data_IF_632620271479
#
_entry.id   IF_632620271479
#
_cell.length_a   1.000
_cell.length_b   1.000
_cell.length_c   1.000
_cell.angle_alpha   90.00
_cell.angle_beta   90.00
_cell.angle_gamma   90.00
#
_symmetry.space_group_name_H-M   'P 1'
#
loop_
_entity.id
_entity.type
_entity.pdbx_description
1 polymer ?
#
# COMPACT_ATOMS: atom_id res chain seq x y z
N UNK A 1 6.11 9.09 -14.94
CA UNK A 1 7.07 9.53 -13.67
C UNK A 1 6.33 10.41 -12.90
N UNK A 2 5.60 11.59 -13.49
CA UNK A 2 5.10 12.14 -12.39
C UNK A 2 3.80 11.54 -11.39
N UNK A 3 2.92 10.05 -11.41
CA UNK A 3 2.97 9.52 -11.28
C UNK A 3 3.34 9.08 -9.64
N UNK A 4 4.53 8.47 -9.94
CA UNK A 4 5.79 8.08 -8.92
C UNK A 4 5.90 9.57 -8.11
N UNK A 5 6.34 10.16 -8.61
CA UNK A 5 6.86 11.28 -7.45
C UNK A 5 5.25 11.86 -6.73
N UNK A 6 4.49 12.03 -7.16
CA UNK A 6 3.20 12.25 -6.69
C UNK A 6 2.64 11.34 -5.18
N UNK A 7 2.68 9.89 -5.81
CA UNK A 7 2.47 8.70 -4.85
C UNK A 7 3.70 9.19 -3.53
N UNK A 8 5.12 9.37 -3.69
CA UNK A 8 5.98 9.39 -2.88
C UNK A 8 5.80 10.81 -2.25
N UNK A 9 5.79 11.87 -2.37
CA UNK A 9 5.18 13.19 -1.78
C UNK A 9 3.59 12.72 -0.62
N UNK A 10 3.25 11.49 -1.28
CA UNK A 10 2.02 11.65 -0.55
C UNK A 10 2.34 10.39 1.02
N UNK A 11 3.20 9.84 0.68
CA UNK A 11 3.90 8.78 1.63
C UNK A 11 4.22 9.24 2.64
N UNK A 12 5.25 10.66 1.93
CA UNK A 12 6.37 10.85 2.90
C UNK A 12 6.05 11.26 4.48
N UNK A 13 4.65 11.72 4.75
CA UNK A 13 4.52 12.33 5.91
C UNK A 13 4.06 11.35 7.04
N UNK A 14 3.85 10.11 6.62
CA UNK A 14 3.89 9.00 7.37
C UNK A 14 4.66 7.79 7.29
N UNK A 15 6.09 8.39 6.92
CA UNK A 15 7.24 7.56 6.91
C UNK A 15 8.51 7.78 8.45
N UNK A 16 8.90 6.88 8.80
CA UNK A 16 9.66 6.74 9.71
C UNK A 16 10.64 6.34 10.26
N UNK A 17 10.84 5.64 9.19
CA UNK A 17 12.22 4.78 9.32
C UNK A 17 13.04 5.23 8.77
N UNK A 18 14.35 4.59 8.58
CA UNK A 18 15.91 4.79 8.20
C UNK A 18 15.98 5.34 7.16
N UNK A 19 17.24 5.32 6.53
CA UNK A 19 17.44 6.15 5.17
C UNK A 19 17.30 5.66 4.21
N UNK A 20 16.58 3.99 3.70
CA UNK A 20 16.48 3.72 2.48
C UNK A 20 14.93 3.72 2.03
N UNK A 21 13.79 4.09 2.22
CA UNK A 21 12.44 3.81 2.33
C UNK A 21 12.00 3.48 1.43
N UNK A 22 12.56 3.22 0.05
CA UNK A 22 12.38 2.14 -0.86
C UNK A 22 13.46 1.15 -1.47
N UNK A 23 12.68 0.60 -2.24
CA UNK A 23 13.45 -0.62 -2.77
C UNK A 23 12.45 -1.16 -3.88
N UNK A 24 13.01 -1.97 -5.20
CA UNK A 24 12.66 -2.68 -5.71
C UNK A 24 13.26 -4.17 -5.73
N UNK A 25 12.13 -5.43 -5.87
CA UNK A 25 12.43 -6.26 -6.53
C UNK A 25 11.61 -7.51 -6.85
N UNK A 26 11.87 -8.44 -7.52
CA UNK A 26 10.97 -8.86 -8.68
C UNK A 26 9.94 -8.29 -9.44
N UNK A 27 10.50 -7.41 -9.93
CA UNK A 27 9.55 -5.88 -10.93
C UNK A 27 8.88 -5.17 -9.98
N UNK A 28 8.71 -5.54 -8.64
CA UNK A 28 7.75 -4.90 -7.31
C UNK A 28 8.51 -3.71 -6.97
N UNK A 29 8.13 -2.60 -6.48
CA UNK A 29 8.87 -1.12 -5.88
C UNK A 29 8.20 -1.44 -4.56
N UNK A 30 8.57 -1.08 -3.26
CA UNK A 30 8.94 -1.52 -1.90
C UNK A 30 8.54 0.16 -1.40
N UNK A 31 7.91 0.54 -0.56
CA UNK A 31 8.20 1.59 -0.05
C UNK A 31 7.97 1.32 1.49
N UNK A 32 9.00 1.12 2.49
CA UNK A 32 8.67 0.64 3.65
C UNK A 32 8.94 1.44 4.81
N UNK A 33 8.58 0.91 5.91
CA UNK A 33 8.46 1.87 6.94
C UNK A 33 7.65 3.25 6.94
N UNK A 34 6.31 2.88 6.69
CA UNK A 34 5.12 4.17 6.67
C UNK A 34 3.79 3.23 7.18
N UNK A 35 3.38 4.39 8.16
CA UNK A 35 2.66 4.23 9.20
C UNK A 35 1.31 3.95 8.44
N UNK A 36 1.07 2.55 7.72
CA UNK A 36 -0.48 2.47 7.45
C UNK A 36 -1.78 2.98 8.19
N UNK A 37 -1.02 2.40 9.41
CA UNK A 37 -2.76 2.88 10.37
C UNK A 37 -2.73 4.13 10.82
N UNK A 38 -1.95 5.02 10.56
CA UNK A 38 -2.71 6.38 10.76
C UNK A 38 -3.24 7.38 9.49
N UNK A 39 -3.44 5.98 7.93
CA UNK A 39 -3.83 6.91 6.71
C UNK A 39 -5.20 6.94 7.42
N UNK A 40 -5.78 7.80 6.47
CA UNK A 40 -7.55 8.11 6.17
C UNK A 40 -7.33 7.15 5.03
N UNK A 41 -8.73 6.75 4.76
CA UNK A 41 -8.95 5.78 3.91
C UNK A 41 -8.91 6.95 2.22
N UNK A 42 -8.94 7.87 2.46
CA UNK A 42 -9.08 8.86 0.81
C UNK A 42 -7.42 9.16 0.82
N UNK A 43 -6.43 9.01 1.44
CA UNK A 43 -5.51 8.69 1.38
C UNK A 43 -4.94 7.38 0.58
N UNK A 44 -5.32 6.28 1.23
CA UNK A 44 -5.13 5.06 0.40
C UNK A 44 -5.98 4.87 -0.89
N UNK A 45 -7.04 5.30 -1.24
CA UNK A 45 -7.77 5.09 -2.16
C UNK A 45 -6.87 6.11 -3.69
N UNK A 46 -6.37 6.95 -2.46
CA UNK A 46 -5.48 8.02 -3.79
C UNK A 46 -4.19 7.13 -4.33
N UNK A 47 -3.56 6.77 -3.45
CA UNK A 47 -2.67 5.96 -3.52
C UNK A 47 -3.09 5.08 -4.81
N UNK A 48 -4.12 4.03 -4.06
CA UNK A 48 -4.42 3.23 -5.53
C UNK A 48 -4.40 3.39 -6.84
N UNK A 49 -5.53 4.96 -7.06
CA UNK A 49 -5.48 5.61 -8.01
C UNK A 49 -3.57 5.26 -8.75
N UNK A 50 -3.03 5.76 -7.96
CA UNK A 50 -1.42 6.00 -8.57
C UNK A 50 -0.65 4.55 -8.78
N UNK A 51 -1.94 3.38 -8.82
CA UNK A 51 -1.15 2.34 -8.53
C UNK A 51 -0.01 1.29 -7.23
N UNK A 52 -0.65 2.23 -5.93
CA UNK A 52 0.30 1.94 -4.79
C UNK A 52 -0.93 1.61 -3.92
N UNK A 53 -0.30 0.06 -3.63
CA UNK A 53 -1.53 -0.95 -2.49
C UNK A 53 -0.79 -0.68 -1.07
N UNK A 54 -1.42 -0.81 -0.23
CA UNK A 54 -0.72 -1.04 1.31
C UNK A 54 -0.20 -2.42 1.57
N UNK A 55 0.68 -2.56 2.63
CA UNK A 55 1.08 -4.11 2.69
C UNK A 55 2.72 -4.32 2.22
N UNK A 56 2.95 -5.69 2.09
CA UNK A 56 4.17 -6.29 1.35
C UNK A 56 3.46 -7.61 0.69
N UNK A 57 2.40 -7.29 0.12
CA UNK A 57 1.53 -8.73 -1.04
C UNK A 57 1.42 -9.34 -0.62
N UNK A 58 2.13 -10.71 -0.96
CA UNK A 58 1.80 -11.96 -0.56
C UNK A 58 2.04 -12.00 0.77
N UNK A 59 2.87 -11.53 1.49
CA UNK A 59 3.06 -11.45 3.09
C UNK A 59 1.48 -10.52 3.63
N UNK A 60 1.10 -10.18 3.11
CA UNK A 60 -0.48 -9.62 3.96
C UNK A 60 -1.72 -10.17 3.43
N UNK A 61 -1.05 -11.15 1.90
CA UNK A 61 -2.19 -11.90 1.65
C UNK A 61 -3.54 -12.39 2.06
N UNK A 62 -3.16 -13.43 3.19
CA UNK A 62 -3.81 -13.62 3.88
C UNK A 62 -4.60 -12.87 5.22
N UNK A 63 -3.80 -11.87 5.61
CA UNK A 63 -4.81 -11.00 5.97
C UNK A 63 -5.47 -10.80 5.72
N UNK A 64 -5.16 -10.12 4.56
CA UNK A 64 -6.55 -9.31 3.85
C UNK A 64 -7.53 -10.49 3.77
N UNK A 65 -7.36 -11.41 3.19
CA UNK A 65 -8.36 -12.47 2.53
C UNK A 65 -9.67 -12.69 3.91
N UNK A 66 -8.94 -13.06 5.02
CA UNK A 66 -9.51 -13.13 5.73
C UNK A 66 -10.49 -11.94 6.42
N UNK A 67 -9.96 -10.59 6.57
CA UNK A 67 -11.30 -9.78 6.73
C UNK A 67 -11.97 -9.32 5.58
N UNK A 68 -11.38 -8.97 4.02
CA UNK A 68 -11.79 -8.53 3.19
C UNK A 68 -12.76 -9.43 2.01
N UNK A 69 -12.05 -10.94 2.18
CA UNK A 69 -12.67 -11.71 1.53
C UNK A 69 -11.45 -12.11 -0.08
N UNK A 70 -11.50 -13.39 -0.55
CA UNK A 70 -11.21 -13.81 -1.53
C UNK A 70 -11.01 -12.49 -3.10
N UNK A 71 -12.16 -12.53 -3.30
CA UNK A 71 -12.30 -11.33 -4.46
C UNK A 71 -11.81 -10.25 -4.64
N UNK A 72 -11.55 -9.53 -2.87
CA UNK A 72 -10.87 -8.28 -2.59
C UNK A 72 -9.31 -8.39 -2.69
N UNK A 73 -9.14 -9.46 -1.73
CA UNK A 73 -7.78 -9.45 -1.58
C UNK A 73 -6.62 -10.14 -3.04
N UNK A 74 -7.38 -10.41 -4.07
CA UNK A 74 -6.99 -11.05 -5.56
C UNK A 74 -6.91 -9.65 -6.47
N UNK A 75 -7.81 -8.99 -6.21
CA UNK A 75 -8.28 -7.69 -7.20
C UNK A 75 -7.43 -6.46 -6.78
N UNK A 76 -6.82 -6.32 -5.61
CA UNK A 76 -6.34 -5.45 -5.27
C UNK A 76 -7.38 -4.07 -5.30
N UNK A 77 -8.42 -4.19 -5.07
CA UNK A 77 -8.84 -2.71 -5.58
C UNK A 77 -8.88 -1.38 -4.60
N UNK A 78 -8.29 -1.10 -4.23
CA UNK A 78 -7.65 0.33 -3.23
C UNK A 78 -8.04 1.36 -3.81
N UNK A 79 -8.30 1.48 -4.54
CA UNK A 79 -9.33 2.72 -5.58
C UNK A 79 -10.53 3.00 -4.92
N UNK A 80 -11.23 1.73 -4.58
CA UNK A 80 -12.35 2.04 -4.51
C UNK A 80 -12.93 1.40 -2.92
N UNK A 81 -11.52 0.82 -1.89
CA UNK A 81 -11.95 0.40 -0.95
C UNK A 81 -12.95 1.19 0.38
N UNK A 82 -13.80 0.65 1.17
CA UNK A 82 -14.34 1.69 2.02
C UNK A 82 -14.12 1.78 3.27
N UNK A 83 -14.54 3.13 3.69
CA UNK A 83 -13.61 2.81 5.46
C UNK A 83 -14.16 2.00 6.20
N UNK A 84 -14.71 0.81 6.15
CA UNK A 84 -15.34 -0.56 6.42
C UNK A 84 -14.19 -1.35 6.99
N UNK A 85 -13.94 -1.75 5.16
CA UNK A 85 -13.12 -2.07 4.79
C UNK A 85 -11.35 -1.83 5.31
N UNK A 86 -11.28 -0.81 4.95
CA UNK A 86 -9.87 -0.25 5.56
C UNK A 86 -9.64 -0.09 6.77
N UNK A 87 -10.70 0.37 7.81
CA UNK A 87 -10.42 -0.22 8.96
C UNK A 87 -10.65 -1.58 10.04
N UNK A 88 -10.78 -2.57 8.86
CA UNK A 88 -10.77 -3.98 9.16
C UNK A 88 -8.81 -4.60 8.95
N UNK A 89 -8.49 -3.95 8.38
CA UNK A 89 -7.38 -4.33 7.58
C UNK A 89 -6.07 -3.23 8.47
N UNK A 90 -6.23 -1.35 8.53
CA UNK A 90 -5.20 -1.19 8.70
C UNK A 90 -4.53 -1.11 9.86
N UNK A 91 -4.33 -2.03 11.02
CA UNK A 91 -3.54 -1.95 11.94
C UNK A 91 -3.00 -3.85 11.92
N UNK A 92 -3.52 -4.30 10.75
CA UNK A 92 -2.80 -5.92 10.86
C UNK A 92 -1.92 -6.24 9.79
N UNK A 93 -1.72 -5.12 8.85
CA UNK A 93 -1.06 -5.14 7.96
C UNK A 93 0.45 -4.55 7.85
N UNK A 94 1.69 -4.88 7.16
CA UNK A 94 2.85 -4.65 7.05
C UNK A 94 3.11 -2.97 6.94
N UNK A 95 3.48 -2.34 7.57
CA UNK A 95 3.85 -0.77 7.67
C UNK A 95 4.78 -0.34 6.01
N UNK A 96 3.41 -0.62 5.07
CA UNK A 96 4.66 -0.53 3.61
C UNK A 96 3.39 -0.50 2.36
N UNK A 97 3.75 0.29 1.65
CA UNK A 97 3.46 0.34 0.45
C UNK A 97 4.10 -0.26 -0.85
N UNK A 98 3.64 -1.25 -1.82
CA UNK A 98 3.96 -1.69 -3.34
C UNK A 98 3.47 -1.19 -4.50
N UNK A 99 4.14 -1.40 -5.10
CA UNK A 99 3.52 -0.96 -6.77
C UNK A 99 4.47 -1.79 -8.08
N UNK A 100 3.44 -2.39 -8.07
CA UNK A 100 4.17 -3.21 -9.63
C UNK A 100 4.16 -2.35 -10.68
N UNK A 101 3.71 -1.25 -10.56
CA UNK A 101 3.61 -0.52 -12.18
C UNK A 101 5.04 0.23 -12.37
N UNK A 102 5.26 0.68 -10.96
CA UNK A 102 6.75 1.18 -11.37
C UNK A 102 7.93 0.20 -10.21
N UNK A 103 7.76 -0.72 -11.02
CA UNK A 103 8.90 -2.02 -10.44
C UNK A 103 10.26 -1.69 -11.34
N UNK A 104 11.50 -2.15 -10.25
CA UNK A 104 12.93 -1.76 -11.32
C UNK A 104 12.76 -3.43 -11.95
N UNK A 105 13.46 -3.50 -13.54
CA UNK A 105 13.43 -4.48 -13.83
C UNK A 105 15.14 -5.12 -13.85
#
# INVERSE_FOLDING_TARGET
>A
MEDLIKALQILLPYYYGGRWPTHCEHDIMYVCEVDVSKMDVSVVRELGKLGFMPGLGDEDYDTIKGALGEDFAMSGDYENITDEQWDKIKNDISNAFFSYRFGSN
#
